data_IF_283816526770
#
_entry.id   IF_283816526770
#
_cell.length_a   1.000
_cell.length_b   1.000
_cell.length_c   1.000
_cell.angle_alpha   90.00
_cell.angle_beta   90.00
_cell.angle_gamma   90.00
#
_symmetry.space_group_name_H-M   'P 1'
#
loop_
_entity.id
_entity.type
_entity.pdbx_description
1 polymer ?
#
# COMPACT_ATOMS: atom_id res chain seq x y z
N UNK A 1 10.95 -16.51 -9.58
CA UNK A 1 10.16 -15.34 -8.01
C UNK A 1 8.55 -15.69 -8.17
N UNK A 2 8.16 -15.75 -7.21
CA UNK A 2 6.99 -16.02 -6.57
C UNK A 2 6.62 -14.75 -5.69
N UNK A 3 5.70 -13.96 -6.88
CA UNK A 3 5.11 -12.46 -6.13
C UNK A 3 3.98 -13.46 -4.59
N UNK A 4 3.97 -12.49 -4.05
CA UNK A 4 3.35 -12.91 -2.64
C UNK A 4 1.56 -12.57 -3.40
N UNK A 5 0.74 -13.16 -2.81
CA UNK A 5 -0.44 -13.50 -3.95
C UNK A 5 -1.54 -12.58 -2.89
N UNK A 6 -1.16 -11.06 -3.00
CA UNK A 6 -2.17 -9.87 -2.37
C UNK A 6 -3.06 -9.80 -3.94
N UNK A 7 -4.30 -9.51 -3.48
CA UNK A 7 -5.26 -9.34 -4.53
C UNK A 7 -5.40 -8.05 -4.60
N UNK A 8 -5.61 -8.10 -6.56
CA UNK A 8 -5.53 -6.45 -6.70
C UNK A 8 -6.84 -5.95 -5.92
N UNK A 9 -6.56 -4.51 -5.94
CA UNK A 9 -7.79 -3.49 -5.70
C UNK A 9 -7.31 -2.17 -6.10
N UNK A 10 -8.79 -1.58 -6.90
CA UNK A 10 -8.23 -0.48 -7.20
C UNK A 10 -9.08 1.15 -6.24
N UNK A 11 -8.10 1.79 -5.61
CA UNK A 11 -8.95 3.22 -5.37
C UNK A 11 -9.92 3.88 -5.25
N UNK A 12 -10.70 4.15 -4.79
CA UNK A 12 -11.53 5.38 -5.05
C UNK A 12 -10.10 6.68 -5.84
N UNK A 13 -10.48 6.91 -6.67
CA UNK A 13 -9.63 8.06 -7.21
C UNK A 13 -9.95 9.63 -6.46
N UNK A 14 -8.75 10.05 -7.26
CA UNK A 14 -8.89 11.68 -6.63
C UNK A 14 -9.57 12.04 -5.14
N UNK A 15 -9.17 11.30 -4.23
CA UNK A 15 -10.01 11.33 -2.74
C UNK A 15 -8.87 11.05 -1.81
N UNK A 16 -7.38 10.64 -2.42
CA UNK A 16 -6.65 10.05 -1.26
C UNK A 16 -7.05 8.80 -0.39
N UNK A 17 -7.44 7.84 -1.45
CA UNK A 17 -8.00 6.47 -0.98
C UNK A 17 -6.49 5.25 -0.91
N UNK A 18 -5.24 5.93 -1.26
CA UNK A 18 -4.11 5.19 -1.30
C UNK A 18 -3.99 3.98 -0.12
N UNK A 19 -4.07 5.02 0.94
CA UNK A 19 -4.00 4.39 2.33
C UNK A 19 -4.63 3.49 2.98
N UNK A 20 -6.34 3.91 2.71
CA UNK A 20 -7.35 2.63 2.30
C UNK A 20 -7.51 1.77 1.97
N UNK A 21 -6.95 1.98 0.73
CA UNK A 21 -6.51 0.75 -0.75
C UNK A 21 -5.90 -0.29 0.06
N UNK A 22 -4.55 0.24 0.31
CA UNK A 22 -3.45 -0.41 1.25
C UNK A 22 -3.85 -1.54 2.06
N UNK A 23 -4.24 -1.08 3.09
CA UNK A 23 -5.03 -1.58 4.27
C UNK A 23 -6.01 -2.59 4.11
N UNK A 24 -7.02 -2.38 3.38
CA UNK A 24 -8.02 -3.02 2.26
C UNK A 24 -7.33 -4.42 2.28
N UNK A 25 -6.54 -4.27 0.97
CA UNK A 25 -5.89 -5.33 0.49
C UNK A 25 -4.65 -6.24 1.51
N UNK A 26 -4.41 -5.40 2.23
CA UNK A 26 -3.33 -6.29 3.58
C UNK A 26 -4.51 -7.06 4.31
N UNK A 27 -5.58 -6.58 5.00
CA UNK A 27 -6.93 -7.12 5.62
C UNK A 27 -7.07 -8.55 4.54
N UNK A 28 -7.45 -8.49 3.62
CA UNK A 28 -7.93 -9.29 2.32
C UNK A 28 -6.99 -10.77 2.50
N UNK A 29 -5.88 -10.06 2.60
CA UNK A 29 -4.51 -11.27 2.44
C UNK A 29 -4.72 -11.97 3.49
N UNK A 30 -4.91 -11.58 4.67
CA UNK A 30 -5.37 -12.34 6.22
C UNK A 30 -6.93 -12.91 6.11
N UNK A 31 -7.27 -12.76 5.34
CA UNK A 31 -9.15 -13.27 5.57
C UNK A 31 -9.48 -12.63 6.14
N UNK A 32 -9.14 -11.29 6.42
CA UNK A 32 -10.10 -10.22 6.99
C UNK A 32 -10.99 -9.42 6.20
N UNK A 33 -12.01 -9.50 5.44
CA UNK A 33 -12.88 -8.67 4.71
C UNK A 33 -13.49 -7.46 4.99
N UNK A 34 -13.28 -6.51 4.46
CA UNK A 34 -13.70 -4.78 4.58
C UNK A 34 -13.63 -4.20 2.97
N UNK A 35 -14.76 -3.29 3.43
CA UNK A 35 -15.10 -2.50 1.85
C UNK A 35 -14.32 -1.02 2.53
N UNK A 36 -13.75 -0.25 1.38
CA UNK A 36 -12.90 0.41 0.98
C UNK A 36 -13.34 1.97 2.24
N UNK A 37 -14.88 2.07 2.16
CA UNK A 37 -15.21 3.31 2.76
C UNK A 37 -15.60 2.50 4.15
N UNK A 38 -15.34 1.23 4.53
CA UNK A 38 -15.40 1.21 6.15
C UNK A 38 -14.32 1.35 6.59
N UNK A 39 -13.07 0.86 5.76
CA UNK A 39 -11.53 1.39 6.30
C UNK A 39 -11.08 2.60 6.14
N UNK A 40 -11.71 3.80 5.35
CA UNK A 40 -11.45 5.19 5.13
C UNK A 40 -12.14 5.82 6.69
N UNK A 41 -13.00 4.96 6.78
CA UNK A 41 -13.70 5.65 8.53
C UNK A 41 -12.88 4.85 9.95
N UNK A 42 -12.79 3.90 9.54
CA UNK A 42 -11.58 3.02 10.50
C UNK A 42 -10.06 4.09 10.61
N UNK A 43 -9.84 3.96 9.65
CA UNK A 43 -8.19 4.62 9.45
C UNK A 43 -8.31 6.04 10.02
N UNK A 44 -9.54 7.12 10.48
CA UNK A 44 -9.75 8.43 10.14
C UNK A 44 -9.13 9.28 9.08
N UNK A 45 -9.69 8.81 7.75
CA UNK A 45 -8.92 9.26 6.31
C UNK A 45 -9.49 10.67 6.51
N UNK A 46 -8.65 11.42 6.17
CA UNK A 46 -8.93 12.71 6.04
C UNK A 46 -8.96 12.89 4.40
N UNK A 47 -10.52 14.08 4.28
CA UNK A 47 -10.46 14.25 2.69
C UNK A 47 -9.62 15.03 2.11
N UNK A 48 -8.71 15.62 2.43
CA UNK A 48 -7.84 16.84 1.54
C UNK A 48 -6.41 16.12 2.09
N UNK A 49 -5.95 15.03 3.04
CA UNK A 49 -4.59 14.42 3.23
C UNK A 49 -4.65 13.24 3.40
N UNK A 50 -5.36 12.06 3.33
CA UNK A 50 -5.51 10.94 3.50
C UNK A 50 -5.36 10.24 4.37
N UNK A 51 -4.16 9.41 4.87
CA UNK A 51 -3.74 9.04 5.98
C UNK A 51 -2.40 9.13 6.10
N UNK A 52 -1.97 9.14 7.24
CA UNK A 52 -0.66 8.73 7.65
C UNK A 52 -0.60 7.08 8.29
N UNK A 53 0.91 6.91 8.49
CA UNK A 53 1.59 5.65 8.77
C UNK A 53 1.09 5.10 10.03
N UNK A 54 1.11 6.04 11.03
CA UNK A 54 0.67 5.70 12.53
C UNK A 54 -1.23 5.18 12.39
N UNK A 55 -1.80 6.07 11.96
CA UNK A 55 -3.08 5.32 11.14
C UNK A 55 -3.27 4.54 10.98
N UNK A 56 -2.20 3.60 9.35
CA UNK A 56 -2.32 2.70 9.27
C UNK A 56 -1.64 1.64 10.49
N UNK A 57 -0.82 1.79 10.81
CA UNK A 57 -0.70 0.54 12.25
C UNK A 57 -1.35 0.74 12.83
N UNK A 58 -1.94 1.86 13.50
CA UNK A 58 -3.44 1.44 14.08
C UNK A 58 -4.66 0.79 13.75
N UNK A 59 -5.27 1.54 12.20
CA UNK A 59 -5.81 -0.02 12.31
C UNK A 59 -5.83 -1.06 11.60
N UNK A 60 -4.70 -1.24 11.38
CA UNK A 60 -4.25 -2.84 11.18
C UNK A 60 -4.26 -3.62 12.51
N UNK A 61 -3.49 -3.04 13.91
CA UNK A 61 -3.46 -3.64 14.40
C UNK A 61 -4.89 -3.61 15.48
N UNK A 62 -5.94 -2.74 15.40
CA UNK A 62 -6.60 -2.80 15.98
C UNK A 62 -7.79 -4.36 15.49
N UNK A 63 -7.14 -4.39 13.99
CA UNK A 63 -8.05 -5.75 13.60
C UNK A 63 -6.98 -7.11 13.74
N UNK A 64 -6.50 -7.07 15.03
CA UNK A 64 -5.22 -7.96 15.77
C UNK A 64 -4.31 -8.64 15.05
N UNK A 65 -3.76 -7.89 13.41
CA UNK A 65 -2.27 -8.06 12.89
C UNK A 65 -1.21 -7.35 14.03
N UNK A 66 0.12 -7.80 13.57
CA UNK A 66 1.17 -7.32 14.14
C UNK A 66 1.70 -6.28 13.24
N UNK A 67 2.53 -4.60 13.38
CA UNK A 67 2.60 -4.09 12.12
C UNK A 67 3.84 -3.46 12.71
N UNK A 68 4.52 -3.26 11.97
CA UNK A 68 5.84 -2.35 12.56
C UNK A 68 6.23 -1.40 11.37
N UNK A 69 6.49 -0.07 11.93
CA UNK A 69 6.92 0.98 11.17
C UNK A 69 8.14 0.96 10.87
N UNK A 70 9.17 1.19 9.44
CA UNK A 70 10.41 1.24 9.64
C UNK A 70 10.38 2.16 8.49
N UNK A 71 11.05 3.55 8.94
CA UNK A 71 11.37 4.85 8.44
C UNK A 71 12.76 4.06 7.80
N UNK A 72 12.90 4.68 6.65
CA UNK A 72 14.53 4.53 5.52
C UNK A 72 14.76 2.67 5.59
N UNK A 73 13.77 2.27 5.09
CA UNK A 73 13.98 0.83 5.12
C UNK A 73 14.60 0.28 3.56
N UNK A 74 15.47 -0.41 3.82
CA UNK A 74 16.13 -0.73 2.48
C UNK A 74 15.59 -2.29 1.59
N UNK A 75 15.73 -1.86 0.50
CA UNK A 75 15.73 -3.60 -0.49
C UNK A 75 15.92 -4.63 0.58
N UNK A 76 16.61 -4.86 1.32
CA UNK A 76 17.36 -6.08 1.89
C UNK A 76 16.02 -6.25 3.27
N UNK A 77 15.43 -5.47 3.48
CA UNK A 77 14.63 -5.32 4.72
C UNK A 77 12.78 -5.80 4.53
N UNK A 78 12.76 -5.06 3.04
CA UNK A 78 11.94 -5.59 2.34
C UNK A 78 11.73 -7.07 2.13
N UNK A 79 13.11 -7.72 1.61
CA UNK A 79 13.39 -8.73 1.17
C UNK A 79 12.90 -9.88 2.48
N UNK A 80 13.49 -9.62 3.44
CA UNK A 80 13.51 -10.22 4.67
C UNK A 80 11.83 -10.10 5.09
N UNK A 81 11.30 -9.44 5.00
CA UNK A 81 9.96 -9.51 5.14
C UNK A 81 8.66 -10.40 4.14
N UNK A 82 9.44 -9.92 2.58
CA UNK A 82 8.64 -11.01 2.02
C UNK A 82 8.95 -12.19 1.91
N UNK A 83 10.22 -12.62 2.87
CA UNK A 83 10.83 -14.28 3.34
C UNK A 83 9.83 -14.78 4.15
N UNK A 84 9.20 -14.08 4.99
CA UNK A 84 8.04 -14.57 5.83
C UNK A 84 6.76 -14.64 5.48
N UNK A 85 6.73 -14.17 4.31
CA UNK A 85 5.11 -14.30 3.82
C UNK A 85 4.23 -12.67 4.28
N UNK A 86 4.59 -11.93 4.67
CA UNK A 86 4.61 -10.37 5.18
C UNK A 86 4.17 -9.58 3.85
N UNK A 87 3.21 -9.11 3.44
CA UNK A 87 2.60 -7.73 2.47
C UNK A 87 3.44 -7.07 3.58
N UNK A 88 4.36 -5.87 2.60
CA UNK A 88 5.18 -4.66 3.46
C UNK A 88 4.28 -3.51 2.30
N UNK A 89 4.04 -3.18 3.31
CA UNK A 89 3.41 -1.33 2.86
C UNK A 89 4.54 -0.29 2.55
N UNK A 90 4.75 0.14 1.38
CA UNK A 90 5.83 0.99 1.25
C UNK A 90 5.17 2.48 1.08
N UNK A 91 5.42 3.34 1.42
CA UNK A 91 5.39 5.16 0.87
C UNK A 91 6.55 5.48 0.58
N UNK A 92 6.02 5.88 -0.80
CA UNK A 92 6.67 6.42 -1.35
C UNK A 92 6.55 7.58 -2.37
N UNK A 93 7.60 8.30 -3.50
CA UNK A 93 6.79 8.64 -4.47
C UNK A 93 6.63 8.33 -5.21
N UNK A 94 5.52 8.39 -6.23
CA UNK A 94 4.92 7.88 -7.00
C UNK A 94 4.47 9.21 -8.44
N UNK A 95 5.10 8.99 -9.94
CA UNK A 95 4.70 10.05 -11.17
C UNK A 95 3.25 9.93 -11.07
N UNK A 96 2.24 9.02 -10.75
CA UNK A 96 0.68 8.95 -10.70
C UNK A 96 0.52 7.94 -11.69
N UNK A 97 -0.66 8.01 -12.34
CA UNK A 97 -0.65 7.36 -14.01
C UNK A 97 -0.47 8.10 -15.32
N UNK A 98 -0.84 7.35 -16.18
CA UNK A 98 -0.30 8.40 -17.35
C UNK A 98 -1.19 9.06 -18.07
N UNK A 99 -2.17 9.46 -17.36
CA UNK A 99 -3.57 10.31 -17.78
C UNK A 99 -3.64 11.56 -16.62
N UNK A 100 -2.40 11.88 -15.35
CA UNK A 100 -2.28 12.53 -14.81
C UNK A 100 -2.23 14.31 -15.43
N UNK A 101 -2.59 14.92 -15.23
CA UNK A 101 -1.71 16.52 -15.43
C UNK A 101 -0.63 16.70 -15.26
N UNK A 102 0.40 17.35 -16.51
CA UNK A 102 2.01 17.20 -15.96
C UNK A 102 2.06 18.31 -14.78
N UNK A 103 1.35 19.36 -13.86
CA UNK A 103 1.04 19.90 -12.56
C UNK A 103 0.65 18.58 -11.32
N UNK A 104 0.34 17.83 -11.52
CA UNK A 104 0.14 16.36 -10.73
C UNK A 104 1.57 15.34 -10.45
N UNK A 105 2.16 17.21 -9.86
CA UNK A 105 3.14 16.50 -9.36
C UNK A 105 3.45 15.13 -8.38
N UNK A 106 4.86 14.66 -8.18
CA UNK A 106 4.97 13.20 -7.42
C UNK A 106 4.38 13.18 -5.82
N UNK A 107 3.07 12.49 -5.66
CA UNK A 107 2.76 13.19 -4.50
C UNK A 107 3.16 11.46 -3.34
N UNK A 108 3.46 11.42 -2.55
CA UNK A 108 3.32 10.49 -1.45
C UNK A 108 2.05 9.88 -1.50
N UNK A 109 2.38 8.35 -2.08
CA UNK A 109 1.99 7.35 -2.18
C UNK A 109 2.09 5.84 -1.76
N UNK A 110 1.18 5.70 -1.17
CA UNK A 110 1.23 3.66 -0.57
C UNK A 110 1.01 2.71 -1.87
N UNK A 111 2.01 1.73 -1.41
CA UNK A 111 1.44 0.42 -2.20
C UNK A 111 1.56 -0.73 -1.33
N UNK A 112 1.50 -1.92 -1.88
CA UNK A 112 2.33 -2.98 -1.22
C UNK A 112 3.15 -3.51 -2.08
N UNK A 113 4.49 -3.93 -1.52
CA UNK A 113 5.18 -4.56 -1.96
C UNK A 113 5.30 -5.68 -2.08
N UNK A 114 5.02 -7.07 -3.38
CA UNK A 114 4.63 -8.24 -3.55
C UNK A 114 6.14 -8.76 -3.71
N UNK A 115 6.68 -8.20 -4.32
CA UNK A 115 8.16 -9.07 -5.04
C UNK A 115 9.30 -8.46 -5.01
N UNK A 116 10.43 -8.46 -4.59
CA UNK A 116 11.61 -7.91 -5.26
C UNK A 116 12.15 -8.74 -6.56
N UNK A 117 13.39 -8.49 -7.13
CA UNK A 117 14.70 -8.82 -7.81
C UNK A 117 15.69 -8.22 -7.68
N UNK A 118 17.11 -8.65 -8.53
CA UNK A 118 17.71 -7.69 -8.39
C UNK A 118 17.86 -6.04 -9.62
N UNK A 119 16.85 -6.23 -10.31
CA UNK A 119 16.45 -4.86 -10.69
C UNK A 119 15.00 -4.20 -10.75
N UNK A 120 14.36 -4.83 -9.93
CA UNK A 120 12.61 -4.38 -9.82
C UNK A 120 11.82 -4.72 -8.35
N UNK A 121 11.52 -3.64 -8.06
CA UNK A 121 10.46 -3.82 -6.96
C UNK A 121 9.47 -3.84 -7.54
N UNK A 122 8.27 -4.90 -7.24
CA UNK A 122 7.18 -5.26 -7.74
C UNK A 122 6.19 -5.02 -6.87
N UNK A 123 5.03 -3.98 -7.10
CA UNK A 123 3.97 -3.25 -6.20
C UNK A 123 3.02 -3.53 -6.62
N UNK A 124 2.07 -3.95 -5.99
CA UNK A 124 0.27 -4.05 -5.85
C UNK A 124 -0.18 -2.85 -5.75
N UNK A 125 0.00 -1.85 -6.82
CA UNK A 125 -0.10 -0.82 -6.41
C UNK A 125 -2.02 -0.73 -6.09
N UNK A 126 -2.36 0.48 -5.95
CA UNK A 126 -4.19 0.94 -5.83
C UNK A 126 -4.02 1.71 -6.34
N UNK A 127 -3.60 2.41 -7.03
CA UNK A 127 -4.29 3.45 -8.03
C UNK A 127 -4.13 2.88 -9.31
N UNK A 128 -3.83 1.73 -9.76
CA UNK A 128 -4.06 1.17 -11.10
C UNK A 128 -4.80 -0.04 -11.07
N UNK A 129 -5.06 -0.42 -9.67
CA UNK A 129 -5.56 -1.87 -9.41
C UNK A 129 -4.80 -3.21 -10.05
N UNK A 130 -3.62 -3.30 -10.42
CA UNK A 130 -2.82 -4.18 -10.58
C UNK A 130 -1.22 -3.99 -10.20
N UNK A 131 -0.01 -5.08 -10.64
CA UNK A 131 1.24 -4.74 -10.04
C UNK A 131 1.74 -4.03 -11.31
N UNK A 132 2.36 -3.19 -10.51
CA UNK A 132 3.52 -2.38 -11.04
C UNK A 132 5.01 -2.69 -10.91
N UNK A 133 5.85 -2.48 -12.18
CA UNK A 133 7.72 -2.91 -11.70
C UNK A 133 8.24 -1.44 -11.33
N UNK A 134 8.42 -1.28 -10.61
CA UNK A 134 9.84 0.11 -10.56
C UNK A 134 11.18 -0.16 -9.91
N UNK A 135 11.93 0.78 -10.18
CA UNK A 135 12.90 0.69 -10.05
C UNK A 135 13.56 2.23 -9.48
#
# INVERSE_FOLDING_TARGET
MNLLPVKPFQETLHGGFCGPAVIKMVLDFYGIEKSEAGVAILSNKDDDLGIGDEDIKRTLEGEGLKVEIKNFASFEDIQVALDKKAPVIVNWMTRGRADYDEDDLADGHYSIAVGLDDKYIYLQDPEVGRVRKII
#
